data_IF_428481796857
#
_entry.id   IF_428481796857
#
_cell.length_a   1.000
_cell.length_b   1.000
_cell.length_c   1.000
_cell.angle_alpha   90.00
_cell.angle_beta   90.00
_cell.angle_gamma   90.00
#
_symmetry.space_group_name_H-M   'P 1'
#
loop_
_entity.id
_entity.type
_entity.pdbx_description
1 polymer ?
#
# COMPACT_ATOMS: atom_id res chain seq x y z
N UNK A 1 -38.17 -11.15 -37.19
CA UNK A 1 -37.58 -9.58 -36.61
C UNK A 1 -36.33 -9.29 -37.19
N UNK A 2 -36.46 -8.19 -37.52
CA UNK A 2 -35.20 -7.70 -37.65
C UNK A 2 -34.50 -6.54 -37.11
N UNK A 3 -33.49 -6.49 -36.47
CA UNK A 3 -32.75 -5.20 -35.64
C UNK A 3 -31.94 -4.23 -36.51
N UNK A 4 -32.52 -3.05 -36.60
CA UNK A 4 -31.51 -1.62 -37.29
C UNK A 4 -30.53 -1.75 -36.03
N UNK A 5 -29.27 -1.69 -35.96
CA UNK A 5 -28.29 -0.94 -35.08
C UNK A 5 -28.02 0.39 -34.70
N UNK A 6 -28.07 0.56 -36.28
CA UNK A 6 -27.42 2.17 -36.54
C UNK A 6 -28.66 3.20 -35.56
N UNK A 7 -30.50 2.78 -35.86
CA UNK A 7 -31.12 3.27 -35.14
C UNK A 7 -31.76 3.22 -33.79
N UNK A 8 -30.86 1.93 -33.81
CA UNK A 8 -31.64 1.33 -32.38
C UNK A 8 -32.79 0.64 -31.82
N UNK A 9 -33.32 0.01 -33.39
CA UNK A 9 -34.80 -0.07 -33.57
C UNK A 9 -34.89 -1.25 -33.93
N UNK A 10 -36.37 -2.06 -33.68
CA UNK A 10 -36.64 -3.55 -33.89
C UNK A 10 -38.23 -3.21 -34.82
N UNK A 11 -37.76 -3.81 -35.92
CA UNK A 11 -39.14 -4.25 -36.75
C UNK A 11 -39.43 -5.47 -36.77
N UNK A 12 -40.79 -5.56 -36.96
CA UNK A 12 -41.17 -6.82 -36.10
C UNK A 12 -42.90 -7.05 -37.02
N UNK A 13 -42.79 -7.78 -37.70
CA UNK A 13 -44.11 -8.29 -38.27
C UNK A 13 -45.04 -9.39 -37.44
N UNK A 14 -46.15 -8.79 -36.81
CA UNK A 14 -46.56 -9.80 -36.01
C UNK A 14 -48.20 -9.67 -36.35
N UNK A 15 -48.77 -10.69 -35.86
CA UNK A 15 -50.65 -10.36 -35.59
C UNK A 15 -51.02 -9.50 -34.25
N UNK A 16 -51.78 -8.66 -34.51
CA UNK A 16 -52.42 -8.05 -33.59
C UNK A 16 -52.32 -8.02 -32.05
N UNK A 17 -52.78 -8.96 -31.77
CA UNK A 17 -52.62 -9.74 -30.41
C UNK A 17 -50.94 -9.96 -30.12
N UNK A 18 -50.16 -10.32 -30.68
CA UNK A 18 -48.96 -10.40 -30.54
C UNK A 18 -48.07 -9.40 -30.45
N UNK A 19 -48.61 -8.36 -30.78
CA UNK A 19 -48.09 -7.23 -31.09
C UNK A 19 -48.37 -6.33 -30.07
N UNK A 20 -49.51 -6.72 -29.36
CA UNK A 20 -49.91 -5.91 -28.16
C UNK A 20 -49.07 -6.72 -26.95
N UNK A 21 -48.83 -7.63 -27.33
CA UNK A 21 -47.77 -8.09 -25.86
C UNK A 21 -46.84 -8.00 -25.95
N UNK A 22 -45.65 -7.53 -27.03
CA UNK A 22 -44.47 -7.29 -27.61
C UNK A 22 -44.45 -5.28 -27.46
N UNK A 23 -45.08 -5.05 -27.25
CA UNK A 23 -45.44 -3.42 -27.17
C UNK A 23 -45.47 -3.52 -25.27
N UNK A 24 -46.61 -4.10 -24.58
CA UNK A 24 -46.27 -4.33 -23.19
C UNK A 24 -44.58 -4.41 -22.75
N UNK A 25 -44.24 -5.89 -23.37
CA UNK A 25 -43.07 -5.81 -23.11
C UNK A 25 -41.92 -5.23 -23.02
N UNK A 26 -41.90 -4.35 -24.56
CA UNK A 26 -40.80 -3.06 -24.96
C UNK A 26 -40.99 -2.43 -23.72
N UNK A 27 -42.00 -1.70 -23.28
CA UNK A 27 -42.32 -0.80 -21.98
C UNK A 27 -42.16 -0.96 -20.72
N UNK A 28 -41.65 -1.96 -20.97
CA UNK A 28 -41.30 -2.65 -19.13
C UNK A 28 -39.56 -2.75 -19.27
N UNK A 29 -39.40 -3.29 -20.53
CA UNK A 29 -37.95 -3.18 -20.89
C UNK A 29 -36.81 -1.90 -20.87
N UNK A 30 -37.45 -1.51 -21.68
CA UNK A 30 -37.24 0.59 -21.51
C UNK A 30 -37.04 1.61 -20.86
N UNK A 31 -36.48 1.67 -19.56
CA UNK A 31 -35.83 2.08 -18.16
C UNK A 31 -34.74 2.21 -18.42
N UNK A 32 -34.80 3.85 -18.43
CA UNK A 32 -33.23 4.29 -17.64
C UNK A 32 -32.75 3.50 -16.73
N UNK A 33 -31.24 2.82 -16.97
CA UNK A 33 -30.62 1.98 -16.31
C UNK A 33 -30.20 3.44 -14.32
N UNK A 34 -30.55 2.92 -13.56
CA UNK A 34 -29.92 2.93 -12.00
C UNK A 34 -28.32 3.45 -12.06
N UNK A 35 -28.24 3.74 -11.33
CA UNK A 35 -26.69 4.63 -11.00
C UNK A 35 -26.44 4.20 -9.07
N UNK A 36 -25.44 3.45 -8.85
CA UNK A 36 -25.00 2.89 -7.83
C UNK A 36 -23.44 3.95 -7.50
N UNK A 37 -23.89 4.37 -6.37
CA UNK A 37 -22.24 4.57 -6.55
C UNK A 37 -21.71 3.53 -5.02
N UNK A 38 -20.70 2.89 -5.11
CA UNK A 38 -19.95 1.97 -4.19
C UNK A 38 -18.39 2.89 -3.50
N UNK A 39 -19.01 2.72 -2.36
CA UNK A 39 -18.03 3.27 -1.39
C UNK A 39 -17.54 2.35 -0.09
N UNK A 40 -15.88 2.28 -0.26
CA UNK A 40 -15.21 1.09 0.35
C UNK A 40 -14.59 1.78 1.52
N UNK A 41 -14.04 1.60 2.54
CA UNK A 41 -13.94 1.66 4.02
C UNK A 41 -12.37 0.89 4.08
N UNK A 42 -11.03 1.31 4.35
CA UNK A 42 -10.33 0.88 4.51
C UNK A 42 -9.30 1.57 5.66
N UNK A 43 -9.26 0.56 6.75
CA UNK A 43 -8.45 1.21 8.15
C UNK A 43 -7.07 0.15 8.44
N UNK A 44 -6.44 0.84 8.77
CA UNK A 44 -4.84 0.12 8.97
C UNK A 44 -4.18 0.49 10.42
N UNK A 45 -3.90 0.06 11.26
CA UNK A 45 -3.81 0.09 12.80
C UNK A 45 -2.72 -0.72 12.99
N UNK A 46 -1.33 0.08 12.72
CA UNK A 46 -0.20 -0.49 13.16
C UNK A 46 0.16 0.25 14.81
N UNK A 47 0.89 -1.08 15.18
CA UNK A 47 0.89 -0.21 16.62
C UNK A 47 2.35 -0.95 16.91
N UNK A 48 3.23 -0.07 17.13
CA UNK A 48 4.57 -0.18 17.47
C UNK A 48 5.09 0.04 19.19
N UNK A 49 6.10 -1.33 19.60
CA UNK A 49 5.72 -0.91 21.03
C UNK A 49 7.48 -0.89 21.04
N UNK A 50 7.99 -0.06 21.45
CA UNK A 50 9.30 -0.34 21.46
C UNK A 50 9.97 -0.19 22.87
N UNK A 51 10.27 -1.13 24.03
CA UNK A 51 11.01 -0.48 25.30
C UNK A 51 12.13 -1.16 25.47
N UNK A 52 12.92 0.30 25.39
CA UNK A 52 14.61 0.29 25.73
C UNK A 52 14.85 0.60 27.38
N UNK A 53 15.42 -0.03 27.75
CA UNK A 53 15.85 0.42 29.49
C UNK A 53 17.96 -0.04 29.23
N UNK A 54 18.18 0.60 29.55
CA UNK A 54 20.16 0.60 29.87
C UNK A 54 20.18 1.21 31.27
N UNK A 55 21.47 0.02 32.22
CA UNK A 55 21.84 0.60 33.31
C UNK A 55 23.51 0.72 32.74
N UNK A 56 23.76 2.10 33.26
CA UNK A 56 25.40 2.49 33.24
C UNK A 56 26.04 2.60 34.58
N UNK A 57 27.45 1.96 34.69
CA UNK A 57 27.94 1.93 35.99
C UNK A 57 29.36 2.52 35.52
N UNK A 58 29.88 3.40 36.02
CA UNK A 58 30.82 3.86 35.60
C UNK A 58 31.94 4.26 37.14
N UNK A 59 33.15 3.15 37.38
CA UNK A 59 33.80 3.02 38.81
C UNK A 59 35.65 3.58 38.69
N UNK A 60 35.47 4.77 38.85
CA UNK A 60 36.88 5.37 38.62
C UNK A 60 37.38 5.49 40.04
N UNK A 61 38.79 4.80 39.93
CA UNK A 61 40.19 5.27 40.52
C UNK A 61 40.79 5.69 40.81
N UNK A 62 41.04 6.63 40.59
CA UNK A 62 42.46 7.41 40.65
C UNK A 62 43.19 7.28 38.66
N UNK A 63 43.77 6.58 38.32
CA UNK A 63 43.89 6.41 36.35
C UNK A 63 43.06 4.92 36.08
N UNK A 64 42.40 4.17 37.01
CA UNK A 64 41.76 3.33 36.26
C UNK A 64 41.05 3.63 36.10
N UNK A 65 39.37 3.15 35.51
CA UNK A 65 38.40 3.01 35.14
C UNK A 65 37.50 1.86 34.58
N UNK A 66 36.14 1.51 35.63
CA UNK A 66 35.81 0.47 34.78
C UNK A 66 34.44 0.22 35.30
N UNK A 67 33.96 -0.01 33.70
CA UNK A 67 32.54 0.49 33.21
C UNK A 67 31.54 -0.68 32.67
N UNK A 68 30.57 -0.97 32.93
CA UNK A 68 29.54 -2.02 33.52
C UNK A 68 28.57 -1.33 32.63
N UNK A 69 28.21 -2.17 31.59
CA UNK A 69 26.43 -1.36 30.82
C UNK A 69 26.13 -2.28 30.19
N UNK A 70 24.74 -2.91 30.71
CA UNK A 70 23.46 -3.55 29.61
C UNK A 70 22.80 -3.53 27.90
N UNK A 71 23.54 -1.68 27.59
CA UNK A 71 23.32 -1.24 26.36
C UNK A 71 24.24 -1.86 25.48
N UNK A 72 24.06 -1.92 24.83
CA UNK A 72 25.26 -2.60 23.47
C UNK A 72 25.50 -1.14 22.86
N UNK A 73 26.68 -1.03 22.47
CA UNK A 73 27.32 0.09 22.00
C UNK A 73 27.40 1.06 22.48
N UNK A 74 27.39 1.36 23.63
CA UNK A 74 27.84 2.85 24.80
C UNK A 74 28.73 2.68 25.54
N UNK A 75 30.28 2.32 24.71
CA UNK A 75 31.26 2.03 26.24
C UNK A 75 32.33 3.17 25.93
N UNK A 76 31.59 4.26 25.82
CA UNK A 76 32.64 5.65 25.86
C UNK A 76 32.34 6.63 26.55
N UNK A 77 31.22 7.01 27.36
CA UNK A 77 30.58 8.00 27.88
C UNK A 77 29.12 7.27 28.68
N UNK A 78 29.31 8.09 29.97
CA UNK A 78 27.56 7.65 30.93
C UNK A 78 26.63 8.82 30.34
N UNK A 79 25.85 8.34 29.30
CA UNK A 79 24.85 9.12 28.21
C UNK A 79 23.72 8.76 28.98
N UNK A 80 23.24 10.23 29.15
CA UNK A 80 21.54 10.48 29.49
C UNK A 80 21.09 10.16 27.98
N UNK A 81 20.14 9.07 27.87
CA UNK A 81 19.43 8.84 26.85
C UNK A 81 18.50 9.92 26.54
N UNK A 82 18.19 10.92 25.86
CA UNK A 82 16.94 11.44 25.09
C UNK A 82 16.51 10.96 23.33
N UNK A 83 15.03 11.47 23.78
CA UNK A 83 13.76 11.58 24.44
C UNK A 83 13.72 9.96 25.23
N UNK A 84 13.53 10.34 26.45
CA UNK A 84 13.52 9.25 27.78
C UNK A 84 13.01 9.21 28.86
N UNK A 85 13.06 9.25 30.26
CA UNK A 85 13.55 9.06 31.12
C UNK A 85 14.88 8.88 32.10
N UNK A 86 15.59 10.00 32.14
CA UNK A 86 17.14 9.14 32.68
C UNK A 86 17.50 10.11 33.64
N UNK A 87 17.63 8.93 34.66
CA UNK A 87 18.49 9.43 36.05
C UNK A 87 19.73 9.11 36.26
N UNK A 88 20.54 10.06 36.69
CA UNK A 88 22.17 9.96 36.87
C UNK A 88 22.18 10.24 38.06
N UNK A 89 23.40 9.75 38.39
CA UNK A 89 23.66 10.07 39.74
C UNK A 89 25.32 10.02 39.97
N UNK A 90 26.30 11.03 40.42
CA UNK A 90 27.41 11.46 39.78
C UNK A 90 28.08 11.56 41.61
N UNK A 91 28.51 10.73 41.78
CA UNK A 91 29.75 10.08 42.87
C UNK A 91 31.48 10.69 42.82
N UNK A 92 31.58 10.46 43.69
CA UNK A 92 33.39 10.90 43.92
C UNK A 92 34.24 9.80 43.30
N UNK A 93 34.01 8.90 43.74
CA UNK A 93 34.92 7.55 42.39
C UNK A 93 33.38 6.49 41.78
N UNK A 94 32.12 6.71 41.97
CA UNK A 94 31.14 5.75 41.30
C UNK A 94 30.17 6.78 40.31
N UNK A 95 30.01 6.40 39.55
CA UNK A 95 28.69 7.31 38.85
C UNK A 95 27.49 6.18 37.88
N UNK A 96 26.70 6.53 37.41
CA UNK A 96 25.62 6.10 37.63
C UNK A 96 24.60 6.38 36.51
N UNK A 97 24.22 5.53 35.91
CA UNK A 97 22.96 6.33 34.64
C UNK A 97 22.07 4.96 34.34
N UNK A 98 20.45 5.53 34.75
CA UNK A 98 19.52 4.96 34.63
C UNK A 98 18.89 5.49 33.32
N UNK A 99 18.30 5.21 32.04
CA UNK A 99 17.97 5.27 31.18
C UNK A 99 16.78 4.14 30.98
N UNK A 100 15.38 4.77 30.52
CA UNK A 100 14.18 3.95 30.49
C UNK A 100 13.51 5.10 29.08
N UNK A 101 13.33 4.30 27.83
CA UNK A 101 12.83 4.96 26.94
C UNK A 101 11.70 3.54 26.59
N UNK A 102 10.03 4.69 26.42
CA UNK A 102 9.43 3.46 25.77
C UNK A 102 8.38 4.23 24.70
N UNK A 103 8.85 3.74 23.16
CA UNK A 103 8.07 4.58 22.56
C UNK A 103 7.04 3.54 21.61
N UNK A 104 6.04 4.30 21.99
CA UNK A 104 4.43 4.23 21.31
C UNK A 104 4.14 5.16 20.37
N UNK A 105 3.87 4.01 19.33
CA UNK A 105 3.46 4.98 18.04
C UNK A 105 2.58 3.63 17.51
N UNK A 106 1.74 4.97 17.30
CA UNK A 106 0.36 4.47 17.02
C UNK A 106 -0.17 5.11 15.44
N UNK A 107 0.07 3.83 14.55
CA UNK A 107 -0.49 4.76 13.18
C UNK A 107 -1.74 4.41 12.71
N UNK A 108 -2.41 5.08 12.12
CA UNK A 108 -3.93 4.86 11.58
C UNK A 108 -4.12 5.60 10.52
N UNK A 109 -4.29 4.44 9.70
CA UNK A 109 -4.42 4.74 8.19
C UNK A 109 -6.01 4.54 7.74
N UNK A 110 -6.54 5.97 6.98
CA UNK A 110 -8.13 5.41 6.53
C UNK A 110 -8.07 6.20 5.15
N UNK A 111 -8.74 4.99 4.56
CA UNK A 111 -8.36 5.51 3.14
C UNK A 111 -10.34 5.08 2.40
N UNK A 112 -11.03 6.02 1.58
CA UNK A 112 -12.14 5.45 1.49
C UNK A 112 -12.47 5.70 0.12
N UNK A 113 -11.98 4.50 -0.44
CA UNK A 113 -12.33 4.95 -2.34
C UNK A 113 -13.96 4.75 -2.53
N UNK A 114 -13.73 5.51 -3.96
CA UNK A 114 -15.70 5.62 -4.52
C UNK A 114 -15.64 5.45 -5.78
N UNK A 115 -16.38 5.33 -6.29
CA UNK A 115 -16.78 4.73 -7.66
C UNK A 115 -18.44 4.47 -7.86
N UNK A 116 -18.95 5.68 -9.19
CA UNK A 116 -20.16 4.87 -9.76
C UNK A 116 -20.61 4.40 -10.55
N UNK A 117 -21.16 3.58 -10.60
CA UNK A 117 -21.52 2.58 -11.40
C UNK A 117 -22.94 2.48 -12.25
N UNK A 118 -23.13 1.89 -13.67
CA UNK A 118 -24.83 1.42 -13.21
C UNK A 118 -24.87 -0.08 -13.29
N UNK A 119 -26.65 -0.31 -12.57
CA UNK A 119 -26.84 -1.51 -12.07
C UNK A 119 -26.29 -2.28 -13.09
N UNK A 120 -25.85 -3.49 -12.37
CA UNK A 120 -25.67 -4.74 -12.71
C UNK A 120 -24.44 -4.72 -13.94
N UNK A 121 -23.34 -3.85 -14.23
CA UNK A 121 -22.53 -3.67 -14.73
C UNK A 121 -21.14 -3.69 -14.18
N UNK A 122 -20.47 -4.50 -14.62
CA UNK A 122 -18.89 -4.86 -13.75
C UNK A 122 -17.82 -3.64 -13.64
N UNK A 123 -17.37 -3.12 -12.56
CA UNK A 123 -16.62 -2.08 -12.61
C UNK A 123 -15.42 -2.37 -11.83
N UNK A 124 -13.84 -1.78 -12.36
CA UNK A 124 -12.65 -2.09 -12.04
C UNK A 124 -12.31 -0.32 -11.32
N UNK A 125 -11.75 -0.94 -9.65
CA UNK A 125 -11.37 0.55 -9.10
C UNK A 125 -9.85 -0.41 -8.70
N UNK A 126 -8.84 0.71 -9.25
CA UNK A 126 -7.32 0.17 -9.11
C UNK A 126 -6.47 1.24 -8.41
N UNK A 127 -6.03 1.38 -6.98
CA UNK A 127 -5.23 2.14 -6.71
C UNK A 127 -3.93 1.42 -6.49
N UNK A 128 -2.69 2.22 -6.36
CA UNK A 128 -1.41 2.25 -5.98
C UNK A 128 -0.66 2.04 -7.22
N UNK A 129 0.55 1.66 -7.63
CA UNK A 129 1.93 1.74 -8.26
C UNK A 129 2.56 0.35 -9.18
N UNK A 130 2.62 0.70 -10.46
CA UNK A 130 2.90 -0.25 -11.17
C UNK A 130 4.41 -0.50 -11.07
N UNK A 131 4.86 -1.58 -10.48
CA UNK A 131 5.94 -1.96 -10.65
C UNK A 131 6.63 -2.70 -11.33
N UNK A 132 7.82 -2.17 -12.19
CA UNK A 132 8.22 -3.13 -13.59
C UNK A 132 8.90 -4.37 -12.91
N UNK A 133 9.39 -5.31 -12.72
CA UNK A 133 9.86 -6.12 -13.02
C UNK A 133 11.23 -6.86 -14.53
N UNK A 134 12.29 -6.90 -13.87
CA UNK A 134 13.39 -7.00 -15.62
C UNK A 134 13.06 -8.23 -15.65
N UNK A 135 12.30 -8.74 -17.03
CA UNK A 135 11.88 -9.56 -17.25
C UNK A 135 12.92 -10.04 -18.64
N UNK A 136 14.62 -10.29 -18.54
CA UNK A 136 15.14 -10.72 -19.51
C UNK A 136 16.65 -11.02 -19.31
N UNK A 137 16.62 -12.80 -19.21
CA UNK A 137 18.20 -13.27 -19.03
C UNK A 137 18.34 -13.72 -20.45
N UNK A 138 19.19 -13.10 -21.30
CA UNK A 138 19.76 -13.50 -22.33
C UNK A 138 21.07 -14.34 -21.35
N UNK A 139 21.50 -15.58 -22.28
CA UNK A 139 21.85 -16.77 -22.38
C UNK A 139 22.91 -17.12 -23.78
N UNK A 140 23.90 -16.09 -23.67
CA UNK A 140 24.71 -16.90 -25.57
C UNK A 140 24.92 -18.07 -25.75
N UNK A 141 24.00 -18.37 -27.07
CA UNK A 141 24.48 -19.93 -27.05
C UNK A 141 25.31 -20.08 -28.06
N UNK A 142 26.20 -19.45 -28.33
CA UNK A 142 27.61 -19.63 -29.10
C UNK A 142 28.81 -19.74 -28.14
N UNK A 143 28.66 -19.47 -26.62
CA UNK A 143 30.27 -19.92 -26.14
C UNK A 143 29.64 -20.27 -24.47
N UNK A 144 29.66 -21.39 -24.13
CA UNK A 144 29.28 -21.91 -22.02
C UNK A 144 30.26 -20.63 -21.68
N UNK A 145 30.88 -19.95 -21.40
CA UNK A 145 32.25 -19.11 -20.78
C UNK A 145 31.61 -17.69 -20.62
N UNK A 146 30.77 -17.32 -21.41
CA UNK A 146 30.21 -15.42 -21.32
C UNK A 146 29.28 -15.21 -20.23
N UNK A 147 29.87 -14.38 -19.56
CA UNK A 147 28.66 -12.98 -18.83
C UNK A 147 27.83 -13.10 -19.40
N UNK A 148 26.75 -13.41 -18.08
CA UNK A 148 25.36 -13.03 -18.81
C UNK A 148 24.99 -11.14 -18.65
N UNK A 149 25.04 -10.98 -19.80
CA UNK A 149 24.41 -9.41 -20.07
C UNK A 149 23.20 -9.54 -19.34
N UNK A 150 23.20 -8.90 -18.38
CA UNK A 150 21.45 -8.58 -18.35
C UNK A 150 21.20 -7.09 -18.46
N UNK A 151 20.43 -7.17 -19.74
CA UNK A 151 20.06 -5.88 -20.16
C UNK A 151 19.00 -5.29 -19.24
N UNK A 152 19.25 -4.09 -18.38
CA UNK A 152 18.18 -3.46 -18.38
C UNK A 152 17.48 -3.00 -19.78
N UNK A 153 16.44 -3.64 -20.15
CA UNK A 153 15.15 -2.44 -21.02
C UNK A 153 14.49 -2.31 -20.34
N UNK A 154 14.57 -1.30 -20.00
CA UNK A 154 13.55 -0.26 -19.21
C UNK A 154 12.38 -0.56 -20.14
N UNK A 155 11.11 -1.42 -19.87
CA UNK A 155 10.35 -1.43 -20.87
C UNK A 155 9.54 -0.11 -20.94
N UNK A 156 9.53 0.29 -21.99
CA UNK A 156 8.71 1.67 -22.52
C UNK A 156 7.23 1.76 -21.80
N UNK A 157 7.10 2.75 -20.84
CA UNK A 157 5.61 2.21 -20.38
C UNK A 157 4.45 2.66 -21.46
N UNK A 158 3.93 1.75 -21.68
CA UNK A 158 2.78 1.61 -23.03
C UNK A 158 1.67 2.56 -22.08
N UNK A 159 1.71 4.19 -22.63
CA UNK A 159 0.93 5.00 -22.51
C UNK A 159 -0.49 4.20 -23.00
N UNK A 160 -1.55 3.77 -22.18
CA UNK A 160 -2.68 2.68 -22.63
C UNK A 160 -3.51 3.42 -21.14
N UNK A 161 -3.81 5.16 -22.28
CA UNK A 161 -4.82 5.83 -21.68
C UNK A 161 -5.60 6.11 -22.84
N UNK A 162 -6.64 5.10 -23.33
CA UNK A 162 -7.29 5.73 -24.52
C UNK A 162 -8.18 6.33 -23.89
N UNK A 163 -8.30 7.97 -24.38
CA UNK A 163 -9.27 8.98 -23.78
C UNK A 163 -10.82 8.35 -24.17
N UNK A 164 -11.74 8.22 -23.20
CA UNK A 164 -12.75 8.01 -23.08
C UNK A 164 -13.32 9.25 -22.37
N UNK A 165 -13.88 10.84 -22.71
CA UNK A 165 -14.91 11.38 -22.28
C UNK A 165 -15.62 11.17 -20.98
N UNK A 166 -16.23 11.72 -20.67
CA UNK A 166 -17.58 11.77 -19.56
C UNK A 166 -18.44 11.16 -20.07
#
# INVERSE_FOLDING_TARGET
MTSDDINNAITVFATQRNYAVIEDALRKLDLAPSQILIEAAITEVTLTNDLRYGVQWSFTRGKSDVRLSNQEGTLGSLVREFPGFSYFYAGRSIDATLNALEGLTKINVVAAPKLMVLNNQTASLQVGDQVPIASASAVSTQNPDSPSSTRSSTATPASFWKSRRA
#
